data_IF_624334968832
#
_entry.id   IF_624334968832
#
_cell.length_a   1.000
_cell.length_b   1.000
_cell.length_c   1.000
_cell.angle_alpha   90.00
_cell.angle_beta   90.00
_cell.angle_gamma   90.00
#
_symmetry.space_group_name_H-M   'P 1'
#
loop_
_entity.id
_entity.type
_entity.pdbx_description
1 polymer ?
#
# COMPACT_ATOMS: atom_id res chain seq x y z
N UNK A 1 -6.65 13.12 -11.29
CA UNK A 1 -6.66 12.12 -10.13
C UNK A 1 -6.59 10.89 -10.82
N UNK A 2 -5.58 9.57 -10.00
CA UNK A 2 -5.98 8.47 -10.62
C UNK A 2 -6.98 7.76 -10.36
N UNK A 3 -8.54 8.25 -9.75
CA UNK A 3 -9.70 7.92 -9.47
C UNK A 3 -9.88 6.59 -8.46
N UNK A 4 -8.83 6.89 -7.55
CA UNK A 4 -9.04 5.60 -6.59
C UNK A 4 -9.65 6.10 -5.50
N UNK A 5 -9.40 5.04 -4.16
CA UNK A 5 -10.34 5.65 -2.51
C UNK A 5 -9.14 5.26 -1.48
N UNK A 6 -8.87 5.83 -0.97
CA UNK A 6 -8.67 5.97 0.34
C UNK A 6 -9.15 5.14 1.17
N UNK A 7 -8.36 4.30 1.99
CA UNK A 7 -8.97 3.51 3.34
C UNK A 7 -8.13 3.91 4.74
N UNK A 8 -8.73 4.88 5.48
CA UNK A 8 -8.47 4.96 6.66
C UNK A 8 -8.53 4.71 8.03
N UNK A 9 -7.98 4.62 9.00
CA UNK A 9 -7.73 4.14 10.03
C UNK A 9 -7.90 5.37 11.06
N UNK A 10 -9.34 6.09 11.40
CA UNK A 10 -9.02 7.29 12.11
C UNK A 10 -9.20 8.23 10.99
N UNK A 11 -7.89 9.15 10.90
CA UNK A 11 -7.54 10.02 10.13
C UNK A 11 -6.45 9.99 9.11
N UNK A 12 -6.22 8.43 9.57
CA UNK A 12 -4.95 8.25 8.55
C UNK A 12 -4.84 7.52 7.53
N UNK A 13 -4.63 7.51 6.11
CA UNK A 13 -5.14 6.39 5.23
C UNK A 13 -3.55 5.66 4.87
N UNK A 14 -3.72 4.34 5.47
CA UNK A 14 -2.98 3.44 5.66
C UNK A 14 -2.95 2.34 3.76
N UNK A 15 -4.11 2.79 3.76
CA UNK A 15 -4.14 1.86 1.99
C UNK A 15 -5.02 2.93 1.05
N UNK A 16 -4.95 2.19 -0.62
CA UNK A 16 -5.58 2.56 -1.39
C UNK A 16 -6.23 1.61 -2.10
N UNK A 17 -7.24 1.86 -3.15
CA UNK A 17 -7.60 1.32 -4.29
C UNK A 17 -7.48 2.09 -5.85
N UNK A 18 -6.80 1.74 -6.52
CA UNK A 18 -6.76 2.53 -8.06
C UNK A 18 -6.53 1.49 -8.83
N UNK A 19 -7.04 1.39 -10.19
CA UNK A 19 -7.43 1.07 -11.07
C UNK A 19 -7.92 -0.70 -10.73
N UNK A 20 -8.95 -1.13 -9.97
CA UNK A 20 -8.90 -2.09 -9.42
C UNK A 20 -7.96 -3.20 -8.54
N UNK A 21 -7.07 -2.46 -8.03
CA UNK A 21 -5.63 -2.73 -7.06
C UNK A 21 -5.54 -1.84 -6.20
N UNK A 22 -5.34 -3.02 -4.84
CA UNK A 22 -5.30 -3.12 -3.10
C UNK A 22 -4.05 -2.68 -3.36
N UNK A 23 -3.45 -1.26 -2.91
CA UNK A 23 -2.36 -0.92 -2.39
C UNK A 23 -2.12 -0.87 -1.03
N UNK A 24 -0.97 -0.91 0.03
CA UNK A 24 -0.91 -0.57 1.16
C UNK A 24 0.38 0.31 1.36
N UNK A 25 -0.23 1.11 2.52
CA UNK A 25 1.29 2.08 2.60
C UNK A 25 2.43 1.30 3.34
N UNK A 26 3.65 1.71 2.84
CA UNK A 26 4.88 1.17 3.17
C UNK A 26 6.11 1.49 3.28
N UNK A 27 6.62 1.46 4.81
CA UNK A 27 7.84 1.70 5.01
C UNK A 27 8.96 1.13 5.64
N UNK A 28 9.81 1.24 6.76
CA UNK A 28 10.84 0.80 6.56
C UNK A 28 10.98 -0.71 7.47
N UNK A 29 9.01 -0.86 8.28
CA UNK A 29 8.73 -1.73 8.93
C UNK A 29 8.05 -2.84 7.84
N UNK A 30 7.79 -2.76 6.47
CA UNK A 30 7.38 -3.56 5.90
C UNK A 30 7.17 -3.70 4.20
N UNK A 31 8.33 -2.85 4.41
CA UNK A 31 9.39 -2.72 2.82
C UNK A 31 9.73 -4.60 2.27
N UNK A 32 10.48 -4.87 2.96
CA UNK A 32 11.79 -5.94 2.64
C UNK A 32 9.93 -7.24 2.77
N UNK A 33 8.54 -7.22 3.11
CA UNK A 33 7.86 -8.43 2.94
C UNK A 33 7.36 -7.58 1.85
N UNK A 34 7.19 -6.72 1.18
CA UNK A 34 6.80 -6.36 -0.30
C UNK A 34 7.65 -6.93 -1.00
N UNK A 35 8.90 -6.68 -0.93
CA UNK A 35 10.12 -6.83 -1.68
C UNK A 35 10.25 -8.27 -2.16
N UNK A 36 10.10 -9.12 -0.92
CA UNK A 36 10.40 -10.26 -1.09
C UNK A 36 9.07 -11.26 -1.99
N UNK A 37 7.70 -10.83 -2.08
CA UNK A 37 6.98 -10.91 -2.71
C UNK A 37 6.89 -11.08 -4.47
N UNK A 38 8.03 -9.91 -4.27
CA UNK A 38 8.10 -8.98 -6.04
C UNK A 38 7.06 -8.06 -5.97
N UNK A 39 6.56 -7.14 -4.95
CA UNK A 39 5.56 -6.65 -5.21
C UNK A 39 6.23 -5.14 -5.59
N UNK A 40 5.52 -4.34 -6.02
CA UNK A 40 6.04 -3.23 -6.71
C UNK A 40 5.36 -1.41 -6.08
N UNK A 41 6.11 0.00 -6.35
CA UNK A 41 5.46 0.45 -5.20
C UNK A 41 4.17 1.25 -6.82
N UNK A 42 2.85 2.07 -6.16
CA UNK A 42 2.24 2.63 -7.29
C UNK A 42 2.85 3.79 -8.09
N UNK A 43 2.92 4.22 -9.22
CA UNK A 43 3.70 4.97 -9.92
C UNK A 43 2.49 5.31 -10.89
N UNK A 44 2.45 6.79 -11.01
CA UNK A 44 1.50 7.39 -12.08
C UNK A 44 2.26 8.40 -12.93
N UNK A 45 1.90 8.87 -13.55
CA UNK A 45 2.45 9.92 -14.58
C UNK A 45 1.60 11.68 -14.44
N UNK A 46 2.51 12.56 -14.03
CA UNK A 46 1.89 13.74 -13.87
C UNK A 46 2.66 14.56 -14.57
N UNK A 47 1.91 15.90 -15.50
CA UNK A 47 3.11 16.74 -15.89
C UNK A 47 4.44 16.51 -16.68
N UNK A 48 3.84 14.91 -17.15
CA UNK A 48 5.34 14.04 -18.02
C UNK A 48 6.33 13.60 -17.13
N UNK A 49 6.05 14.07 -16.03
CA UNK A 49 6.91 13.05 -14.99
C UNK A 49 6.62 11.84 -14.26
N UNK A 50 7.40 11.17 -13.90
CA UNK A 50 7.05 10.15 -13.32
C UNK A 50 6.72 10.10 -11.90
N UNK A 51 6.18 9.59 -10.57
CA UNK A 51 5.71 10.02 -9.30
C UNK A 51 5.54 8.30 -8.86
N UNK A 52 5.87 7.93 -7.99
CA UNK A 52 5.73 6.81 -7.06
C UNK A 52 5.85 6.98 -5.71
N UNK A 53 4.82 6.46 -5.40
CA UNK A 53 3.76 6.64 -4.31
C UNK A 53 4.54 5.19 -3.00
N UNK A 54 4.40 6.00 -2.00
CA UNK A 54 4.89 5.17 -0.90
C UNK A 54 3.66 3.59 -0.58
N UNK A 55 2.93 3.44 -1.59
CA UNK A 55 1.90 2.64 -1.46
C UNK A 55 2.11 1.75 -2.37
N UNK A 56 2.52 0.47 -2.12
CA UNK A 56 2.50 -0.95 -3.09
C UNK A 56 1.69 -1.94 -3.05
N UNK A 57 1.50 -2.93 -3.99
CA UNK A 57 0.41 -3.29 -4.57
C UNK A 57 0.66 -4.65 -3.31
N UNK A 58 -0.68 -5.13 -3.30
CA UNK A 58 -0.50 -5.99 -1.95
C UNK A 58 -0.80 -7.12 -3.01
N UNK A 59 0.04 -8.17 -2.45
CA UNK A 59 0.11 -9.47 -3.09
C UNK A 59 -1.14 -10.19 -3.30
N UNK A 60 -2.02 -10.78 -4.52
CA UNK A 60 -2.66 -11.72 -3.98
C UNK A 60 -3.01 -13.00 -3.30
N UNK A 61 -2.07 -13.52 -2.92
CA UNK A 61 -1.39 -14.61 -2.58
C UNK A 61 -1.84 -14.19 -0.72
N UNK A 62 -1.35 -12.89 -0.72
CA UNK A 62 -2.11 -12.10 0.50
C UNK A 62 -2.85 -12.04 0.93
N UNK A 63 -3.88 -11.58 -0.29
CA UNK A 63 -5.33 -11.39 -0.01
C UNK A 63 -5.73 -12.42 0.07
N UNK A 64 -5.66 -14.21 -0.50
CA UNK A 64 -6.33 -15.20 -0.10
C UNK A 64 -6.03 -15.58 1.00
N UNK A 65 -5.08 -15.40 1.55
CA UNK A 65 -4.60 -16.15 2.74
C UNK A 65 -4.82 -14.75 4.24
N UNK A 66 -6.26 -15.18 4.86
CA UNK A 66 -6.75 -13.82 6.19
C UNK A 66 -5.89 -14.31 7.25
N UNK A 67 -4.75 -15.12 7.61
CA UNK A 67 -4.08 -14.30 8.80
C UNK A 67 -2.86 -13.88 7.88
N UNK A 68 -2.10 -13.86 6.78
CA UNK A 68 -1.09 -13.24 6.25
C UNK A 68 -1.47 -11.98 5.61
N UNK A 69 -2.71 -11.42 5.48
CA UNK A 69 -3.65 -10.17 5.21
C UNK A 69 -3.73 -9.29 6.40
N UNK A 70 -4.22 -9.94 7.85
CA UNK A 70 -4.28 -9.30 8.77
C UNK A 70 -2.97 -8.79 9.31
N UNK A 71 -1.98 -9.56 9.31
CA UNK A 71 -0.76 -9.18 9.58
C UNK A 71 -0.13 -7.78 8.88
N UNK A 72 -0.95 -8.37 7.47
CA UNK A 72 -0.04 -6.86 6.73
C UNK A 72 -0.99 -5.82 6.88
N UNK A 73 -1.91 -5.97 7.50
CA UNK A 73 -2.52 -4.89 7.11
C UNK A 73 -2.50 -3.87 8.66
N UNK A 74 -1.96 -4.71 9.84
CA UNK A 74 -1.69 -4.02 11.06
C UNK A 74 -0.47 -3.51 11.01
N UNK A 75 0.85 -3.22 10.05
CA UNK A 75 1.90 -3.04 9.58
C UNK A 75 1.60 -1.90 8.71
N UNK A 76 0.89 -2.42 7.67
CA UNK A 76 0.22 -0.85 6.85
C UNK A 76 0.05 0.26 8.13
N UNK A 77 -1.21 0.29 8.79
CA UNK A 77 -1.59 0.78 9.81
C UNK A 77 -0.52 1.65 10.51
N UNK A 78 0.24 0.66 11.03
CA UNK A 78 1.46 1.14 11.94
C UNK A 78 2.75 2.08 11.09
N UNK A 79 2.44 2.04 10.08
CA UNK A 79 3.49 2.58 9.26
C UNK A 79 2.99 3.97 9.02
N UNK A 80 1.54 3.73 8.48
CA UNK A 80 0.58 5.21 8.57
C UNK A 80 1.06 6.07 9.68
N UNK A 81 0.63 5.86 10.68
CA UNK A 81 1.07 5.94 11.97
C UNK A 81 1.74 7.10 12.24
N UNK A 82 3.26 6.17 11.99
CA UNK A 82 4.74 6.86 12.05
C UNK A 82 4.62 7.52 11.19
N UNK A 83 4.48 7.97 9.92
CA UNK A 83 4.54 9.08 8.83
C UNK A 83 3.49 10.61 9.34
N UNK A 84 3.16 10.55 10.40
CA UNK A 84 2.29 11.71 10.69
C UNK A 84 2.89 12.58 11.18
#
# INVERSE_FOLDING_TARGET
>A
MFGGYGIFKGDVMFALIAEDELYYKVGDLNRRDFEEKGSEPFRYTSKGKSVTLSYWKLPSEVMDDFQELEGWTKKAIRVALSAV
#
